data_IF_038207762639
#
_entry.id   IF_038207762639
#
_cell.length_a   1.000
_cell.length_b   1.000
_cell.length_c   1.000
_cell.angle_alpha   90.00
_cell.angle_beta   90.00
_cell.angle_gamma   90.00
#
_symmetry.space_group_name_H-M   'P 1'
#
loop_
_entity.id
_entity.type
_entity.pdbx_description
1 polymer ?
#
# COMPACT_ATOMS: atom_id res chain seq x y z
N UNK A 1 -5.13 9.96 -13.11
CA UNK A 1 -6.36 9.82 -12.00
C UNK A 1 -4.85 9.43 -10.93
N UNK A 2 -4.78 9.18 -10.11
CA UNK A 2 -4.28 8.33 -8.48
C UNK A 2 -4.96 7.73 -8.15
N UNK A 3 -4.06 6.55 -7.85
CA UNK A 3 -4.58 5.52 -7.46
C UNK A 3 -3.58 5.29 -5.68
N UNK A 4 -4.44 5.18 -5.31
CA UNK A 4 -3.72 4.04 -3.60
C UNK A 4 -3.42 2.68 -4.11
N UNK A 5 -2.19 2.56 -3.30
CA UNK A 5 -1.62 1.60 -3.33
C UNK A 5 -2.12 0.10 -2.48
N UNK A 6 -3.23 1.07 -1.17
CA UNK A 6 -4.07 0.02 -0.92
C UNK A 6 -5.18 -0.02 -1.61
N UNK A 7 -5.83 -1.90 -1.55
CA UNK A 7 -6.75 -2.21 -2.35
C UNK A 7 -7.25 -3.80 -1.88
N UNK A 8 -8.77 -3.73 -2.60
CA UNK A 8 -9.44 -4.66 -2.40
C UNK A 8 -10.07 -5.10 -3.14
N UNK A 9 -10.52 -6.61 -4.18
CA UNK A 9 -10.96 -7.08 -5.61
C UNK A 9 -10.88 -8.74 -4.78
N UNK A 10 -12.46 -8.81 -4.97
CA UNK A 10 -12.82 -10.04 -5.22
C UNK A 10 -13.84 -10.44 -6.10
N UNK A 11 -13.59 -11.64 -7.03
CA UNK A 11 -14.51 -12.17 -8.33
C UNK A 11 -14.98 -13.58 -7.47
N UNK A 12 -16.05 -14.15 -7.96
CA UNK A 12 -16.89 -15.37 -7.85
C UNK A 12 -17.32 -15.76 -8.74
N UNK A 13 -16.60 -16.78 -9.56
CA UNK A 13 -17.16 -17.22 -10.68
C UNK A 13 -17.46 -19.18 -10.31
N UNK A 14 -18.57 -19.19 -10.67
CA UNK A 14 -19.31 -20.56 -10.47
C UNK A 14 -19.69 -20.88 -12.35
N UNK A 15 -19.19 -22.13 -12.86
CA UNK A 15 -19.53 -22.82 -14.22
C UNK A 15 -19.57 -24.05 -13.86
N UNK A 16 -20.76 -24.49 -14.38
CA UNK A 16 -21.68 -26.29 -14.20
C UNK A 16 -21.23 -26.25 -12.57
N UNK A 17 -20.61 -27.43 -12.15
CA UNK A 17 -19.80 -27.94 -11.01
C UNK A 17 -18.71 -27.47 -10.13
N UNK A 18 -18.42 -26.51 -10.41
CA UNK A 18 -17.00 -25.77 -10.30
C UNK A 18 -17.17 -24.35 -9.89
N UNK A 19 -16.73 -24.13 -8.83
CA UNK A 19 -16.40 -22.43 -8.18
C UNK A 19 -14.89 -22.16 -7.78
N UNK A 20 -14.74 -21.31 -8.68
CA UNK A 20 -13.74 -19.68 -7.96
C UNK A 20 -13.99 -18.84 -7.36
N UNK A 21 -13.23 -18.42 -6.21
CA UNK A 21 -13.04 -17.17 -5.85
C UNK A 21 -11.61 -16.73 -5.53
N UNK A 22 -11.69 -15.78 -6.51
CA UNK A 22 -10.32 -14.97 -6.16
C UNK A 22 -10.16 -13.95 -5.14
N UNK A 23 -9.61 -13.26 -4.66
CA UNK A 23 -9.27 -12.33 -3.31
C UNK A 23 -8.14 -11.97 -3.46
N UNK A 24 -7.95 -10.45 -3.67
CA UNK A 24 -6.50 -10.12 -3.68
C UNK A 24 -6.80 -8.65 -2.62
N UNK A 25 -5.76 -8.30 -2.27
CA UNK A 25 -5.63 -7.46 -1.06
C UNK A 25 -4.07 -6.76 -1.43
N UNK A 26 -4.24 -5.34 -1.01
CA UNK A 26 -3.20 -5.16 -1.74
C UNK A 26 -2.52 -3.65 -0.31
N UNK A 27 -0.72 -3.87 -0.03
CA UNK A 27 -0.65 -2.86 1.35
C UNK A 27 0.86 -2.36 0.67
N UNK A 28 1.05 -0.75 0.78
CA UNK A 28 2.34 0.11 0.37
C UNK A 28 3.11 -0.74 0.75
N UNK A 29 4.09 -0.97 -0.54
CA UNK A 29 5.23 -1.94 -0.74
C UNK A 29 6.48 -1.07 -2.08
N UNK A 30 7.41 -0.89 -1.64
CA UNK A 30 8.52 -0.15 -2.28
C UNK A 30 8.72 -0.92 -3.98
N UNK A 31 8.34 -2.38 -3.96
CA UNK A 31 8.23 -3.08 -5.22
C UNK A 31 7.29 -3.85 -5.18
N UNK A 32 6.81 -4.38 -6.47
CA UNK A 32 5.56 -5.12 -6.70
C UNK A 32 6.17 -6.67 -5.92
N UNK A 33 5.59 -7.29 -4.79
CA UNK A 33 5.96 -8.51 -4.58
C UNK A 33 3.88 -8.66 -4.43
N UNK A 34 4.07 -10.07 -4.99
CA UNK A 34 3.02 -11.02 -4.98
C UNK A 34 2.94 -12.07 -4.20
N UNK A 35 2.45 -12.60 -3.19
CA UNK A 35 2.56 -13.30 -2.69
C UNK A 35 1.17 -14.39 -2.89
N UNK A 36 1.14 -15.75 -3.78
CA UNK A 36 -0.37 -16.47 -4.11
C UNK A 36 -0.30 -17.53 -3.20
N UNK A 37 -1.77 -17.25 -2.34
CA UNK A 37 -2.06 -18.71 -1.62
C UNK A 37 -3.03 -19.60 -3.06
N UNK A 38 -3.03 -20.60 -3.00
CA UNK A 38 -4.16 -21.47 -3.99
C UNK A 38 -3.75 -23.08 -3.26
N UNK A 39 -4.95 -23.81 -4.27
CA UNK A 39 -4.94 -25.47 -3.37
C UNK A 39 -4.06 -25.65 -4.57
N UNK A 40 -3.20 -26.75 -4.19
CA UNK A 40 -1.82 -28.01 -5.09
C UNK A 40 -2.51 -27.85 -6.19
N UNK A 41 -3.94 -28.20 -6.51
CA UNK A 41 -4.02 -28.88 -8.09
C UNK A 41 -3.84 -27.46 -8.85
N UNK A 42 -3.85 -25.83 -8.60
CA UNK A 42 -3.67 -24.98 -9.03
C UNK A 42 -1.83 -24.23 -9.49
N UNK A 43 -1.11 -25.18 -8.68
CA UNK A 43 0.32 -24.79 -9.06
C UNK A 43 1.09 -24.17 -9.88
N UNK A 44 0.43 -25.48 -11.05
CA UNK A 44 1.19 -25.12 -12.25
C UNK A 44 0.57 -23.66 -13.27
N UNK A 45 -0.19 -22.66 -12.73
CA UNK A 45 -0.85 -21.63 -13.50
C UNK A 45 0.02 -20.52 -12.47
N UNK A 46 0.81 -21.18 -11.64
CA UNK A 46 1.16 -19.40 -10.70
C UNK A 46 2.04 -18.59 -11.44
N UNK A 47 2.50 -19.40 -12.85
CA UNK A 47 4.09 -18.13 -13.48
C UNK A 47 2.32 -17.26 -14.46
N UNK A 48 1.63 -17.88 -15.30
CA UNK A 48 0.49 -17.44 -15.24
C UNK A 48 0.09 -15.87 -14.71
N UNK A 49 -0.83 -16.60 -13.76
CA UNK A 49 -1.20 -15.82 -12.61
C UNK A 49 -0.36 -14.57 -12.53
N UNK A 50 1.28 -14.63 -12.53
CA UNK A 50 1.84 -13.41 -12.29
C UNK A 50 2.15 -12.96 -13.03
N UNK A 51 2.15 -13.33 -14.54
CA UNK A 51 2.56 -12.46 -15.57
C UNK A 51 1.25 -11.65 -15.80
N UNK A 52 0.15 -12.24 -15.72
CA UNK A 52 -1.28 -11.48 -16.21
C UNK A 52 -1.60 -10.15 -14.90
N UNK A 53 -1.17 -10.17 -13.46
CA UNK A 53 -1.28 -9.66 -12.25
C UNK A 53 -0.25 -8.00 -12.88
N UNK A 54 0.67 -8.06 -13.59
CA UNK A 54 1.83 -7.35 -13.64
C UNK A 54 1.08 -6.24 -14.60
N UNK A 55 -0.09 -6.58 -15.42
CA UNK A 55 -0.78 -5.64 -16.25
C UNK A 55 -1.56 -4.70 -15.74
N UNK A 56 -1.90 -5.28 -14.32
CA UNK A 56 -3.14 -3.93 -13.19
C UNK A 56 -2.34 -3.23 -12.45
N UNK A 57 -0.61 -4.00 -12.13
CA UNK A 57 -0.49 -2.97 -11.50
C UNK A 57 1.39 -3.15 -10.82
N UNK A 58 1.95 -1.60 -10.76
CA UNK A 58 3.67 -2.11 -11.04
C UNK A 58 4.18 -1.98 -9.88
N UNK A 59 3.27 -1.32 -8.58
CA UNK A 59 3.62 -1.37 -6.67
C UNK A 59 3.19 -2.04 -5.73
N UNK A 60 3.58 -2.51 -4.85
CA UNK A 60 2.52 -2.81 -4.11
C UNK A 60 3.00 -4.04 -3.12
N UNK A 61 3.30 -4.74 -2.28
CA UNK A 61 2.61 -5.81 -1.60
C UNK A 61 1.12 -6.59 -1.57
N UNK A 62 1.14 -7.63 -2.77
CA UNK A 62 -0.32 -8.23 -3.08
C UNK A 62 -0.29 -9.68 -2.25
N UNK A 63 -1.68 -9.64 -1.68
CA UNK A 63 -1.86 -11.03 -1.33
C UNK A 63 -2.69 -11.35 -2.23
N UNK A 64 -2.59 -12.82 -2.67
CA UNK A 64 -3.90 -13.23 -3.23
C UNK A 64 -4.04 -14.45 -3.08
N UNK A 65 -5.60 -14.79 -2.68
CA UNK A 65 -6.10 -15.74 -2.25
C UNK A 65 -7.41 -16.26 -3.38
N UNK A 66 -6.38 -17.82 -3.61
CA UNK A 66 -7.51 -18.41 -4.54
C UNK A 66 -8.12 -19.48 -4.12
N UNK A 67 -9.62 -19.77 -4.16
CA UNK A 67 -10.31 -20.76 -3.64
C UNK A 67 -10.62 -21.50 -4.71
N UNK A 68 -10.72 -22.97 -4.91
CA UNK A 68 -11.13 -24.01 -5.72
C UNK A 68 -11.88 -24.85 -5.20
N UNK A 69 -13.18 -24.50 -5.66
CA UNK A 69 -14.57 -25.88 -4.95
C UNK A 69 -14.86 -27.19 -6.22
N UNK A 70 -15.02 -27.92 -6.40
CA UNK A 70 -15.03 -29.09 -7.14
C UNK A 70 -16.40 -29.51 -6.14
N UNK A 71 -17.86 -29.29 -7.18
CA UNK A 71 -18.83 -29.79 -7.28
C UNK A 71 -19.21 -31.62 -7.97
N UNK A 72 -18.50 -31.48 -8.57
CA UNK A 72 -18.51 -32.78 -10.03
C UNK A 72 -18.41 -33.89 -8.80
N UNK A 73 -19.84 -34.85 -9.08
CA UNK A 73 -20.15 -36.08 -8.31
C UNK A 73 -18.51 -36.98 -8.05
N UNK A 74 -17.85 -37.45 -7.39
CA UNK A 74 -16.69 -37.39 -7.26
C UNK A 74 -16.17 -38.83 -8.45
N UNK A 75 -16.07 -38.64 -9.51
CA UNK A 75 -15.61 -39.41 -10.37
C UNK A 75 -14.18 -40.06 -10.08
N UNK A 76 -14.22 -40.98 -8.67
CA UNK A 76 -13.15 -41.62 -8.38
C UNK A 76 -13.59 -42.63 -9.04
N UNK A 77 -12.61 -43.05 -10.04
CA UNK A 77 -12.39 -43.86 -11.23
C UNK A 77 -11.63 -45.25 -10.30
N UNK A 78 -12.01 -46.64 -9.85
CA UNK A 78 -11.33 -47.82 -9.14
C UNK A 78 -10.69 -48.08 -10.96
N UNK A 79 -9.44 -48.15 -10.67
CA UNK A 79 -8.87 -49.07 -11.87
C UNK A 79 -7.87 -50.22 -11.47
N UNK A 80 -8.54 -51.61 -12.14
CA UNK A 80 -8.09 -52.73 -11.95
C UNK A 80 -6.81 -53.14 -12.64
N UNK A 81 -5.59 -53.49 -12.22
CA UNK A 81 -4.16 -53.48 -12.74
C UNK A 81 -4.42 -55.43 -13.23
N UNK A 82 -4.40 -55.16 -14.08
CA UNK A 82 -4.97 -56.99 -14.20
C UNK A 82 -3.54 -57.86 -14.54
N UNK A 83 -2.73 -57.04 -15.02
CA UNK A 83 -1.46 -57.53 -15.69
C UNK A 83 -0.73 -57.30 -14.10
N UNK A 84 -0.65 -56.92 -13.42
CA UNK A 84 -0.08 -56.94 -11.78
C UNK A 84 -0.92 -58.51 -10.81
N UNK A 85 -1.91 -58.50 -11.07
CA UNK A 85 -2.72 -59.44 -10.40
C UNK A 85 -2.38 -60.64 -11.03
N UNK A 86 -2.35 -60.92 -12.02
CA UNK A 86 -1.80 -61.99 -12.87
C UNK A 86 -0.79 -62.53 -12.16
N UNK A 87 1.00 -61.50 -12.36
CA UNK A 87 1.57 -61.83 -11.64
C UNK A 87 1.47 -62.57 -10.48
N UNK A 88 0.61 -61.61 -9.18
CA UNK A 88 1.13 -61.65 -8.21
C UNK A 88 0.01 -63.39 -8.20
N UNK A 89 -0.77 -63.99 -8.64
CA UNK A 89 -1.00 -65.28 -9.01
C UNK A 89 -0.01 -66.22 -8.77
N UNK A 90 0.83 -66.04 -10.01
CA UNK A 90 1.52 -66.86 -10.65
C UNK A 90 2.71 -66.98 -9.67
N UNK A 91 2.97 -66.17 -8.65
CA UNK A 91 4.03 -66.30 -7.61
C UNK A 91 3.09 -66.75 -6.64
N UNK A 92 1.99 -66.70 -6.32
CA UNK A 92 1.62 -67.73 -5.29
C UNK A 92 1.28 -68.97 -5.22
N UNK A 93 1.22 -69.58 -6.60
CA UNK A 93 0.72 -70.82 -7.29
C UNK A 93 2.55 -71.47 -7.26
N UNK A 94 3.33 -70.46 -7.37
CA UNK A 94 4.76 -70.85 -7.07
C UNK A 94 5.10 -71.51 -5.51
N UNK A 95 4.87 -70.24 -5.23
CA UNK A 95 4.61 -70.27 -3.52
C UNK A 95 4.39 -71.83 -2.82
N UNK A 96 2.94 -71.73 -3.19
CA UNK A 96 2.18 -72.89 -3.18
C UNK A 96 3.27 -74.41 -3.09
N UNK A 97 3.20 -74.34 -4.72
CA UNK A 97 4.35 -75.39 -4.81
C UNK A 97 5.75 -75.66 -4.12
N UNK A 98 6.69 -74.45 -3.84
CA UNK A 98 7.99 -74.38 -3.41
C UNK A 98 7.68 -75.39 -1.78
N UNK A 99 6.39 -74.79 -1.48
CA UNK A 99 6.84 -74.95 0.20
C UNK A 99 5.61 -75.96 0.72
N UNK A 100 5.09 -76.51 -0.56
CA UNK A 100 3.67 -77.69 -0.02
C UNK A 100 2.73 -77.24 0.32
N UNK A 101 2.29 -75.47 0.29
CA UNK A 101 1.25 -74.86 1.00
C UNK A 101 -0.18 -74.75 0.25
N UNK A 102 -1.18 -74.76 0.73
CA UNK A 102 -2.39 -74.91 -0.11
C UNK A 102 -2.33 -73.12 -0.73
N UNK A 103 -3.05 -72.72 -1.76
CA UNK A 103 -3.14 -71.38 -2.37
C UNK A 103 -4.70 -70.97 -1.80
N UNK A 104 -4.54 -70.56 -0.50
CA UNK A 104 -6.29 -70.09 -0.11
C UNK A 104 -6.07 -68.69 -0.23
N UNK A 105 -5.60 -67.99 -1.70
CA UNK A 105 -5.97 -66.68 -2.05
C UNK A 105 -7.12 -66.14 -2.69
N UNK A 106 -7.96 -65.84 -2.07
CA UNK A 106 -9.37 -64.70 -2.35
C UNK A 106 -9.49 -63.78 -3.02
N UNK A 107 -10.65 -63.23 -4.09
CA UNK A 107 -10.54 -61.90 -4.66
C UNK A 107 -10.27 -60.91 -3.68
N UNK A 108 -11.22 -60.68 -2.22
CA UNK A 108 -10.20 -60.55 -1.55
C UNK A 108 -9.49 -59.58 -0.70
N UNK A 109 -8.41 -61.09 -0.98
CA UNK A 109 -7.33 -60.88 -0.37
C UNK A 109 -6.54 -60.50 -1.32
N UNK A 110 -6.69 -60.94 -2.68
CA UNK A 110 -6.02 -60.33 -3.89
C UNK A 110 -6.13 -58.69 -4.18
N UNK A 111 -7.59 -58.10 -4.05
CA UNK A 111 -7.59 -56.64 -4.30
C UNK A 111 -6.85 -55.47 -3.20
N UNK A 112 -6.83 -56.30 -1.92
CA UNK A 112 -5.55 -55.55 -0.87
C UNK A 112 -4.71 -56.03 -1.29
N UNK A 113 -3.67 -56.23 -2.21
CA UNK A 113 -2.37 -56.25 -2.47
C UNK A 113 -1.84 -55.14 -3.23
N UNK A 114 -0.66 -54.20 -3.01
CA UNK A 114 -0.41 -53.01 -3.26
C UNK A 114 -0.95 -52.79 -5.15
N UNK A 115 -1.24 -51.73 -5.80
CA UNK A 115 -1.60 -51.33 -6.83
C UNK A 115 -2.48 -52.51 -7.68
N UNK A 116 -2.61 -53.11 -7.14
CA UNK A 116 -3.57 -53.87 -8.02
C UNK A 116 -5.53 -53.28 -7.87
N UNK A 117 -5.88 -52.39 -7.17
CA UNK A 117 -6.94 -51.72 -7.27
C UNK A 117 -6.34 -50.29 -6.97
N UNK A 118 -6.24 -48.99 -7.88
CA UNK A 118 -5.84 -47.56 -7.72
C UNK A 118 -7.06 -47.07 -7.72
N UNK A 119 -7.38 -45.77 -7.07
CA UNK A 119 -8.22 -45.05 -7.02
C UNK A 119 -7.68 -44.05 -8.02
N UNK A 120 -7.66 -43.53 -8.90
CA UNK A 120 -7.71 -42.62 -9.99
C UNK A 120 -8.47 -41.57 -10.07
N UNK A 121 -8.23 -40.53 -9.69
CA UNK A 121 -8.91 -39.08 -10.03
C UNK A 121 -9.01 -38.84 -11.59
N UNK A 122 -10.02 -38.41 -12.22
CA UNK A 122 -10.11 -37.77 -13.40
C UNK A 122 -9.29 -37.04 -13.83
N UNK A 123 -8.75 -36.90 -14.78
CA UNK A 123 -7.99 -35.39 -15.26
C UNK A 123 -8.71 -34.53 -15.48
N UNK A 124 -8.53 -33.67 -14.72
CA UNK A 124 -9.02 -32.08 -14.70
C UNK A 124 -8.73 -31.32 -16.36
N UNK A 125 -9.53 -31.21 -17.48
CA UNK A 125 -9.08 -30.70 -18.48
C UNK A 125 -8.26 -28.87 -18.06
N UNK A 126 -7.23 -28.72 -18.25
CA UNK A 126 -6.42 -28.00 -17.73
C UNK A 126 -6.39 -26.56 -18.25
N UNK A 127 -7.24 -26.55 -19.64
CA UNK A 127 -7.41 -25.26 -20.53
C UNK A 127 -8.62 -24.50 -20.15
N UNK A 128 -9.70 -25.69 -19.57
CA UNK A 128 -11.13 -25.42 -19.09
C UNK A 128 -10.54 -24.83 -17.84
N UNK A 129 -10.07 -25.39 -17.06
CA UNK A 129 -9.92 -24.78 -15.78
C UNK A 129 -9.15 -23.34 -15.59
N UNK A 130 -7.83 -23.59 -16.47
CA UNK A 130 -7.34 -21.94 -16.63
C UNK A 130 -7.88 -20.73 -17.16
N UNK A 131 -9.34 -21.31 -18.07
CA UNK A 131 -10.46 -20.28 -18.66
C UNK A 131 -11.13 -19.85 -17.55
N UNK A 132 -11.47 -20.43 -16.61
CA UNK A 132 -12.24 -20.48 -15.67
C UNK A 132 -11.57 -19.02 -14.42
N UNK A 133 -10.46 -19.69 -14.04
CA UNK A 133 -9.70 -19.20 -13.53
C UNK A 133 -8.93 -17.73 -13.77
N UNK A 134 -8.68 -17.77 -14.99
CA UNK A 134 -8.50 -16.18 -15.63
C UNK A 134 -9.85 -15.10 -15.85
N UNK A 135 -10.19 -16.11 -16.14
CA UNK A 135 -11.74 -14.96 -15.52
C UNK A 135 -12.21 -14.50 -14.62
N UNK A 136 -11.66 -15.17 -13.55
CA UNK A 136 -12.40 -14.86 -11.94
C UNK A 136 -10.96 -14.14 -11.63
N UNK A 137 -9.99 -13.95 -11.97
CA UNK A 137 -9.08 -13.48 -11.83
C UNK A 137 -8.82 -11.96 -12.33
N UNK A 138 -8.98 -11.53 -13.78
CA UNK A 138 -9.56 -10.64 -14.50
C UNK A 138 -10.50 -9.99 -13.88
N UNK A 139 -11.73 -10.67 -13.39
CA UNK A 139 -12.55 -9.86 -12.65
C UNK A 139 -12.43 -9.81 -11.14
N UNK A 140 -12.05 -10.29 -10.63
CA UNK A 140 -11.24 -9.79 -9.09
C UNK A 140 -10.21 -8.74 -9.50
N UNK A 141 -8.78 -8.53 -10.38
CA UNK A 141 -7.98 -7.34 -10.37
C UNK A 141 -8.75 -6.48 -11.19
N UNK A 142 -9.91 -6.06 -12.14
CA UNK A 142 -10.39 -4.74 -11.88
C UNK A 142 -11.70 -4.61 -11.16
N UNK A 143 -11.90 -4.71 -10.17
CA UNK A 143 -12.60 -4.62 -8.66
C UNK A 143 -11.57 -3.89 -8.02
N UNK A 144 -10.46 -4.67 -7.96
CA UNK A 144 -9.18 -3.84 -7.48
C UNK A 144 -8.73 -3.19 -7.56
N UNK A 145 -8.51 -2.72 -9.11
CA UNK A 145 -8.58 -1.12 -9.67
C UNK A 145 -9.15 -0.69 -9.47
N UNK A 146 -10.41 -0.65 -9.84
CA UNK A 146 -11.77 -0.06 -9.21
C UNK A 146 -11.79 0.73 -7.77
N UNK A 147 -11.37 0.20 -7.13
CA UNK A 147 -11.50 0.26 -5.16
C UNK A 147 -9.73 1.26 -5.18
N UNK A 148 -9.09 1.12 -6.39
CA UNK A 148 -8.20 1.78 -5.76
C UNK A 148 -7.95 3.27 -5.93
N UNK A 149 -8.84 3.31 -7.31
CA UNK A 149 -9.07 4.38 -7.81
C UNK A 149 -10.02 5.51 -6.66
N UNK A 150 -10.89 4.53 -6.69
CA UNK A 150 -11.97 5.29 -5.38
C UNK A 150 -10.74 5.90 -3.98
N UNK A 151 -10.53 4.96 -3.85
CA UNK A 151 -9.45 5.05 -2.60
C UNK A 151 -8.60 6.39 -2.72
N UNK A 152 -8.18 6.15 -3.90
CA UNK A 152 -6.68 7.26 -4.30
C UNK A 152 -7.77 8.86 -4.54
N UNK A 153 -8.85 8.84 -4.96
CA UNK A 153 -9.51 10.25 -5.49
C UNK A 153 -9.99 10.35 -3.48
N UNK A 154 -10.50 9.52 -2.91
CA UNK A 154 -10.83 9.93 -1.36
C UNK A 154 -9.64 10.84 -0.81
N UNK A 155 -8.13 10.08 -0.83
CA UNK A 155 -7.17 10.71 -0.04
C UNK A 155 -6.51 11.89 -0.98
N UNK A 156 -6.76 12.12 -2.06
CA UNK A 156 -6.61 13.69 -2.68
C UNK A 156 -7.12 14.39 -2.19
N UNK A 157 -8.84 14.27 -2.30
CA UNK A 157 -9.57 15.27 -1.21
C UNK A 157 -9.39 15.29 -0.26
N UNK A 158 -8.95 14.56 0.63
CA UNK A 158 -8.09 15.21 1.86
C UNK A 158 -6.96 15.55 1.90
N UNK A 159 -6.19 15.38 1.14
CA UNK A 159 -4.97 15.87 1.03
C UNK A 159 -5.06 17.53 0.14
N UNK A 160 -5.89 17.85 -0.22
CA UNK A 160 -6.22 19.19 -0.93
C UNK A 160 -6.87 20.08 0.21
N UNK A 161 -8.18 19.08 1.20
CA UNK A 161 -8.41 20.28 2.13
C UNK A 161 -7.23 20.36 3.58
N UNK A 162 -6.48 19.37 3.52
CA UNK A 162 -5.42 19.42 4.70
C UNK A 162 -4.18 21.02 3.75
N UNK A 163 -3.91 20.86 2.53
CA UNK A 163 -3.03 21.70 1.89
C UNK A 163 -3.98 23.45 2.20
N UNK A 164 -5.05 23.23 2.10
CA UNK A 164 -5.67 24.42 2.64
C UNK A 164 -6.03 25.18 3.71
N UNK A 165 -6.22 24.00 4.68
CA UNK A 165 -5.63 24.41 6.52
C UNK A 165 -4.47 25.05 6.61
N UNK A 166 -3.37 24.38 5.54
CA UNK A 166 -2.06 24.87 6.39
C UNK A 166 -1.62 26.40 5.73
N UNK A 167 -2.29 27.04 4.13
CA UNK A 167 -2.23 28.02 4.38
C UNK A 167 -2.84 29.19 4.94
N UNK A 168 -3.81 28.78 5.84
CA UNK A 168 -4.07 29.66 6.67
C UNK A 168 -3.33 29.63 8.10
N UNK A 169 -2.56 28.93 7.77
CA UNK A 169 -1.32 29.01 9.56
C UNK A 169 -0.50 30.13 8.41
N UNK A 170 -0.25 29.80 7.27
CA UNK A 170 0.88 30.44 6.48
C UNK A 170 0.30 32.32 6.17
N UNK A 171 -0.62 32.60 6.21
CA UNK A 171 -1.31 33.53 6.11
C UNK A 171 -1.42 34.27 7.66
N UNK A 172 -1.93 33.64 8.51
CA UNK A 172 -1.48 34.28 10.01
C UNK A 172 0.06 34.17 10.43
N UNK A 173 0.57 33.61 9.63
CA UNK A 173 2.00 34.19 10.16
C UNK A 173 2.75 35.57 9.58
N UNK A 174 2.24 35.53 8.45
CA UNK A 174 2.40 36.84 7.49
C UNK A 174 2.03 38.30 8.24
N UNK A 175 0.94 38.09 8.36
CA UNK A 175 0.46 39.23 8.80
C UNK A 175 0.69 39.49 10.53
N UNK A 176 1.13 38.33 11.18
CA UNK A 176 1.24 38.79 12.34
C UNK A 176 3.09 39.03 12.63
N UNK A 177 3.88 38.60 11.48
CA UNK A 177 5.66 39.12 11.68
C UNK A 177 5.89 40.27 11.71
N UNK A 178 5.13 41.23 10.96
CA UNK A 178 5.34 42.36 10.97
C UNK A 178 5.04 43.41 12.43
N UNK A 179 4.07 43.03 13.02
CA UNK A 179 3.64 43.41 14.38
C UNK A 179 4.63 42.95 15.26
N UNK A 180 5.56 42.06 15.49
CA UNK A 180 6.36 41.21 16.19
C UNK A 180 7.18 42.62 16.30
N UNK A 181 7.73 42.94 15.18
CA UNK A 181 8.91 43.99 15.41
C UNK A 181 8.78 45.26 16.01
N UNK A 182 7.30 45.78 15.52
CA UNK A 182 6.59 47.06 16.22
C UNK A 182 6.63 47.11 17.59
N UNK A 183 5.76 45.68 18.11
CA UNK A 183 5.83 45.50 19.22
C UNK A 183 7.50 45.32 20.07
N UNK A 184 8.15 44.60 19.34
CA UNK A 184 9.67 44.92 19.95
C UNK A 184 9.89 46.12 20.14
N UNK A 185 9.94 47.21 19.17
CA UNK A 185 10.67 48.49 19.23
C UNK A 185 10.05 49.04 20.10
N UNK A 186 8.66 49.19 20.96
CA UNK A 186 7.86 49.56 21.28
C UNK A 186 8.22 49.81 22.66
N UNK A 187 8.62 48.00 23.15
CA UNK A 187 9.32 47.57 24.13
C UNK A 187 9.93 47.70 25.15
N UNK A 188 11.38 47.90 23.41
CA UNK A 188 12.57 48.14 23.80
C UNK A 188 12.55 49.87 23.83
N UNK A 189 12.11 50.91 23.79
CA UNK A 189 11.81 52.26 23.47
C UNK A 189 11.72 52.12 25.09
N UNK A 190 10.40 51.83 25.39
CA UNK A 190 10.39 51.94 26.99
C UNK A 190 10.92 51.58 28.06
N UNK A 191 11.80 50.27 27.94
CA UNK A 191 12.43 50.05 28.45
C UNK A 191 14.09 51.10 28.73
N UNK A 192 14.45 51.40 27.95
CA UNK A 192 15.50 52.41 27.60
C UNK A 192 15.14 53.80 28.08
N UNK A 193 13.96 54.26 28.10
CA UNK A 193 13.74 55.22 28.96
C UNK A 193 13.26 55.36 30.66
N UNK A 194 12.76 53.93 31.24
CA UNK A 194 12.91 53.46 32.10
C UNK A 194 14.31 53.55 32.84
N UNK A 195 15.35 52.82 31.94
CA UNK A 195 16.75 53.36 32.57
C UNK A 195 17.69 54.27 32.40
N UNK A 196 17.39 55.30 31.21
CA UNK A 196 17.83 56.01 31.74
C UNK A 196 18.05 57.49 32.05
N UNK A 197 16.41 57.93 33.31
CA UNK A 197 15.98 58.46 34.32
C UNK A 197 15.61 59.91 33.82
N UNK A 198 17.45 60.66 32.39
CA UNK A 198 17.49 62.19 32.38
C UNK A 198 18.13 62.38 31.26
N UNK A 199 18.49 60.89 30.55
CA UNK A 199 19.29 61.32 29.42
C UNK A 199 18.56 61.11 28.05
N UNK A 200 18.87 62.01 27.06
CA UNK A 200 18.01 61.32 25.77
C UNK A 200 18.43 60.03 25.00
N UNK A 201 17.56 59.26 24.31
CA UNK A 201 17.79 58.10 24.17
C UNK A 201 18.17 58.19 22.38
N UNK A 202 19.14 57.75 22.57
CA UNK A 202 20.68 57.72 21.29
C UNK A 202 19.11 56.79 20.00
N UNK A 203 18.24 57.54 19.48
CA UNK A 203 17.14 57.17 18.23
C UNK A 203 18.21 56.17 17.20
N UNK A 204 19.68 56.53 17.30
CA UNK A 204 20.24 55.54 16.36
C UNK A 204 20.67 54.30 16.32
N UNK A 205 21.55 53.95 17.93
CA UNK A 205 21.14 52.54 18.28
C UNK A 205 19.92 51.93 18.94
N UNK A 206 18.90 52.45 18.78
CA UNK A 206 17.35 52.19 19.19
C UNK A 206 17.11 51.80 17.77
N UNK A 207 17.08 51.94 16.49
CA UNK A 207 16.89 51.95 15.31
C UNK A 207 18.14 50.49 15.05
N UNK A 208 19.23 50.53 15.08
CA UNK A 208 19.92 49.36 14.86
C UNK A 208 19.99 48.24 15.44
N UNK A 209 19.41 48.47 16.79
CA UNK A 209 19.33 47.09 17.67
C UNK A 209 17.82 46.37 17.02
N UNK A 210 16.54 47.37 16.70
CA UNK A 210 15.30 47.08 16.01
C UNK A 210 16.02 45.87 14.60
N UNK A 211 16.34 47.00 13.92
CA UNK A 211 16.71 46.22 12.57
C UNK A 211 17.80 44.97 12.45
N UNK A 212 18.99 44.60 13.75
CA UNK A 212 19.06 43.93 13.81
C UNK A 212 18.35 42.37 14.35
N UNK A 213 17.01 43.17 15.28
CA UNK A 213 16.08 42.14 15.51
C UNK A 213 15.48 41.57 14.36
N UNK A 214 14.88 42.42 13.93
CA UNK A 214 13.85 42.50 12.50
C UNK A 214 14.57 40.90 11.76
N UNK A 215 16.10 40.94 11.38
CA UNK A 215 16.77 40.62 10.27
C UNK A 215 16.95 39.17 10.66
N UNK A 216 17.02 38.60 12.47
CA UNK A 216 16.54 37.57 13.16
C UNK A 216 15.56 36.71 13.04
N UNK A 217 14.66 37.58 12.98
CA UNK A 217 12.84 37.04 12.93
C UNK A 217 12.33 36.92 11.50
N UNK A 218 13.11 37.55 10.79
CA UNK A 218 12.73 37.47 9.44
C UNK A 218 12.50 36.18 8.59
N UNK A 219 10.85 35.86 8.89
CA UNK A 219 10.51 34.36 7.70
C UNK A 219 9.92 34.44 6.10
N UNK A 220 10.38 36.00 6.17
CA UNK A 220 9.32 36.10 4.17
C UNK A 220 10.05 35.21 3.28
N UNK A 221 11.19 34.85 3.43
CA UNK A 221 11.86 33.89 2.35
C UNK A 221 11.32 32.00 2.57
N UNK A 222 10.85 31.88 4.01
CA UNK A 222 10.53 30.69 4.15
C UNK A 222 8.83 30.59 4.13
N UNK A 223 8.03 31.97 4.01
CA UNK A 223 6.74 32.09 3.68
C UNK A 223 6.42 31.71 2.56
N UNK A 224 7.06 32.85 1.84
CA UNK A 224 7.09 32.51 0.01
C UNK A 224 6.94 31.37 -0.49
N UNK A 225 8.65 30.62 -0.10
CA UNK A 225 8.82 29.04 -0.36
C UNK A 225 7.54 27.87 0.27
N UNK A 226 7.40 28.02 1.67
CA UNK A 226 6.32 27.12 2.20
C UNK A 226 4.96 26.97 1.09
N UNK A 227 4.62 28.50 1.21
CA UNK A 227 3.27 28.98 -0.04
C UNK A 227 3.65 27.90 -1.23
N UNK A 228 4.91 28.44 -2.25
CA UNK A 228 5.30 27.81 -3.71
C UNK A 228 5.30 25.79 -3.43
N UNK A 229 5.66 25.33 -2.71
CA UNK A 229 5.46 24.22 -2.32
C UNK A 229 3.98 23.73 -1.97
N UNK A 230 3.14 24.18 -0.77
CA UNK A 230 2.23 23.76 -0.72
C UNK A 230 1.19 24.08 -2.13
N UNK A 231 0.87 25.26 -3.31
CA UNK A 231 0.74 25.71 -4.53
C UNK A 231 1.14 24.16 -5.07
N UNK A 232 2.51 24.18 -5.27
CA UNK A 232 3.00 23.28 -6.45
C UNK A 232 2.80 21.75 -5.98
N UNK A 233 2.17 21.10 -4.52
CA UNK A 233 1.91 19.83 -4.29
C UNK A 233 0.38 19.72 -4.50
N UNK A 234 -0.56 20.83 -4.56
CA UNK A 234 -1.57 20.96 -4.91
C UNK A 234 -1.97 20.56 -6.18
N UNK A 235 -1.25 21.35 -7.09
CA UNK A 235 -1.06 21.13 -8.47
C UNK A 235 -0.45 19.89 -9.15
N UNK A 236 0.05 19.11 -8.44
CA UNK A 236 0.70 18.09 -8.54
C UNK A 236 -0.83 16.82 -8.47
N UNK A 237 -1.48 16.78 -7.25
CA UNK A 237 -2.29 16.43 -7.19
C UNK A 237 -3.60 16.57 -8.19
N UNK A 238 -3.58 17.26 -8.41
CA UNK A 238 -4.70 17.51 -9.32
C UNK A 238 -4.32 17.04 -11.16
N UNK A 239 -2.98 17.28 -11.23
CA UNK A 239 -2.39 17.06 -12.31
C UNK A 239 -2.50 15.07 -12.76
N UNK A 240 -2.61 14.85 -11.07
CA UNK A 240 -2.12 12.94 -11.56
C UNK A 240 -1.40 12.56 -11.80
N UNK A 241 -1.30 10.99 -11.96
CA UNK A 241 -0.18 10.32 -12.27
C UNK A 241 0.75 9.80 -11.41
N UNK A 242 2.26 9.21 -11.82
CA UNK A 242 2.72 8.94 -10.85
C UNK A 242 3.50 9.65 -10.08
N UNK A 243 3.27 10.49 -9.45
CA UNK A 243 3.48 11.39 -8.73
C UNK A 243 3.92 11.66 -6.81
N UNK A 244 3.58 10.49 -6.25
CA UNK A 244 4.37 10.04 -5.03
C UNK A 244 5.80 10.36 -4.51
N UNK A 245 6.74 10.11 -5.07
CA UNK A 245 8.30 10.18 -5.75
C UNK A 245 8.66 11.93 -5.25
N UNK A 246 7.98 12.67 -6.02
CA UNK A 246 7.87 14.02 -6.33
C UNK A 246 6.98 14.72 -5.40
N UNK A 247 5.97 13.91 -4.97
CA UNK A 247 5.11 14.70 -3.41
C UNK A 247 5.68 14.62 -2.12
N UNK A 248 6.59 13.45 -2.34
CA UNK A 248 7.69 13.21 -0.89
C UNK A 248 8.79 14.28 -0.94
N UNK A 249 9.48 14.47 -1.78
CA UNK A 249 10.45 15.55 -2.08
C UNK A 249 9.72 16.66 -1.83
N UNK A 250 8.70 17.38 -2.45
CA UNK A 250 7.97 18.65 -1.94
C UNK A 250 7.68 18.58 -0.55
N UNK A 251 7.02 18.00 0.42
CA UNK A 251 6.83 17.45 1.51
C UNK A 251 7.90 17.52 2.61
N UNK A 252 9.37 17.39 2.12
CA UNK A 252 10.49 17.09 3.12
C UNK A 252 11.01 18.64 2.95
N UNK A 253 10.78 19.46 1.63
CA UNK A 253 11.02 20.86 1.52
C UNK A 253 10.16 22.05 2.62
N UNK A 254 9.22 21.48 2.03
CA UNK A 254 7.69 22.27 3.27
C UNK A 254 8.33 21.90 4.73
N UNK A 255 8.55 20.59 5.22
CA UNK A 255 8.94 20.48 6.68
C UNK A 255 10.16 21.17 6.75
N UNK A 256 11.22 21.64 6.10
CA UNK A 256 12.64 22.27 6.07
C UNK A 256 12.20 23.70 6.44
N UNK A 257 11.35 24.66 5.58
CA UNK A 257 10.55 25.77 5.80
C UNK A 257 9.98 25.81 6.81
N UNK A 258 9.52 25.28 7.61
CA UNK A 258 8.21 25.41 8.47
C UNK A 258 9.80 24.79 10.23
N UNK A 259 10.32 23.97 9.98
CA UNK A 259 11.36 24.04 10.75
C UNK A 259 12.38 25.14 11.19
N UNK A 260 12.59 26.16 10.04
CA UNK A 260 13.24 27.20 9.75
C UNK A 260 12.36 28.18 10.18
N UNK A 261 11.43 28.22 10.13
CA UNK A 261 9.82 30.00 10.63
C UNK A 261 9.97 29.43 12.47
N UNK A 262 9.66 27.93 12.53
CA UNK A 262 10.10 27.50 14.11
C UNK A 262 10.94 27.86 14.61
N UNK A 263 12.36 28.01 14.02
CA UNK A 263 13.56 28.17 14.89
C UNK A 263 13.93 30.02 15.06
N UNK A 264 13.20 30.64 14.39
CA UNK A 264 13.76 32.04 13.73
C UNK A 264 12.40 32.44 14.70
N UNK A 265 11.50 32.12 15.03
CA UNK A 265 10.13 32.03 15.86
C UNK A 265 10.49 33.17 17.46
N UNK A 266 10.43 34.02 18.21
CA UNK A 266 10.34 34.30 19.13
C UNK A 266 9.21 35.14 20.17
N UNK A 267 8.08 34.66 18.97
CA UNK A 267 6.73 34.75 19.22
C UNK A 267 6.17 33.80 19.65
N UNK A 268 4.98 33.64 20.43
CA UNK A 268 4.49 32.16 21.24
C UNK A 268 3.68 31.24 20.10
N UNK A 269 2.21 32.77 19.45
CA UNK A 269 1.82 32.61 18.38
C UNK A 269 1.64 32.07 17.26
N UNK A 270 3.67 32.15 16.66
CA UNK A 270 4.21 32.25 15.28
C UNK A 270 4.42 31.04 15.42
N UNK A 271 5.14 30.24 17.31
CA UNK A 271 5.67 29.11 17.00
C UNK A 271 4.59 28.00 17.78
N UNK A 272 3.31 28.17 18.12
CA UNK A 272 2.44 27.27 17.81
C UNK A 272 2.06 26.61 16.83
N UNK A 273 1.53 28.17 15.29
CA UNK A 273 1.15 28.07 14.18
C UNK A 273 2.27 26.80 13.48
N UNK A 274 3.31 27.50 13.68
CA UNK A 274 4.42 26.28 13.10
C UNK A 274 4.69 25.10 13.25
N UNK A 275 4.07 24.80 14.68
CA UNK A 275 4.20 23.71 15.15
C UNK A 275 3.00 22.52 14.68
N UNK A 276 1.92 23.89 14.69
CA UNK A 276 0.69 23.01 14.13
C UNK A 276 1.02 22.67 12.77
N UNK A 277 1.53 23.28 11.53
CA UNK A 277 2.30 23.43 10.26
C UNK A 277 2.89 22.31 10.41
N UNK A 278 4.29 22.36 10.86
CA UNK A 278 4.87 20.94 11.12
C UNK A 278 3.66 19.46 10.94
N UNK A 279 2.97 19.13 11.78
CA UNK A 279 2.16 18.11 12.22
C UNK A 279 1.47 17.82 11.57
N UNK A 280 0.45 18.88 10.56
CA UNK A 280 -0.28 18.59 9.21
C UNK A 280 0.42 18.43 7.91
N UNK A 281 2.06 18.88 8.04
CA UNK A 281 2.59 18.39 7.01
C UNK A 281 3.45 17.12 7.37
N UNK A 282 3.76 16.27 7.98
CA UNK A 282 4.22 15.22 8.61
C UNK A 282 2.65 14.27 8.34
N UNK A 283 1.59 14.64 8.55
CA UNK A 283 0.45 14.27 8.26
C UNK A 283 -0.09 13.93 6.46
N UNK A 284 0.57 15.05 6.21
CA UNK A 284 0.40 15.13 4.54
C UNK A 284 1.17 13.82 4.03
N UNK A 285 2.29 13.96 4.14
CA UNK A 285 3.71 13.25 3.85
C UNK A 285 3.62 11.53 4.31
N UNK A 286 2.89 10.89 5.16
CA UNK A 286 2.42 9.98 5.79
C UNK A 286 1.20 8.95 4.48
N UNK A 287 0.56 10.07 4.29
CA UNK A 287 -0.82 9.78 3.10
C UNK A 287 -0.13 9.72 1.67
N UNK A 288 0.66 10.61 1.18
CA UNK A 288 1.79 11.07 0.32
C UNK A 288 1.89 9.24 -0.20
N UNK A 289 2.67 8.67 0.70
CA UNK A 289 3.41 7.35 0.66
C UNK A 289 2.77 6.41 -0.03
N UNK A 290 1.00 6.33 0.38
CA UNK A 290 -0.15 5.39 0.06
C UNK A 290 -0.48 5.79 -1.69
N UNK A 291 0.23 6.66 -2.54
CA UNK A 291 -0.07 7.24 -3.50
C UNK A 291 0.75 6.64 -4.52
N UNK A 292 0.12 6.19 -5.84
CA UNK A 292 0.86 5.82 -6.93
C UNK A 292 0.50 6.53 -7.82
#
# INVERSE_FOLDING_TARGET
MIKSMTGFGRCEIAEADRKITVEMKSVNHRYLDVTIKMPKKLNFFEAAIRTELKNYMQRGKVDLFITYEDFTESNVCVKYNKELAAEYMQYFDRMAEDFSLDNDIRVSTLARFPEILTMEEQTVDEEQLWKLLDKALKGAAENFVETRIREGENLRNDLIAKLEGMLAHVDFITERSPEIIEEYKEKLAKKVEELLSDKQVDESRLLMEVTIFADKVCVDEELVRLRSHITATRDALLAGGSIGRKLDFIAQEMNREANTILSKSSDLEISNRAIELKTEIEKVREQIQNIE
#
